data_IF_714173476034
#
_entry.id   IF_714173476034
#
_cell.length_a   1.000
_cell.length_b   1.000
_cell.length_c   1.000
_cell.angle_alpha   90.00
_cell.angle_beta   90.00
_cell.angle_gamma   90.00
#
_symmetry.space_group_name_H-M   'P 1'
#
loop_
_entity.id
_entity.type
_entity.pdbx_description
1 polymer ?
#
# COMPACT_ATOMS: atom_id res chain seq x y z
N UNK A 1 -36.42 -4.63 -36.99
CA UNK A 1 -35.45 -3.24 -37.30
C UNK A 1 -35.25 -2.87 -36.23
N UNK A 2 -33.83 -3.14 -35.95
CA UNK A 2 -32.46 -1.94 -36.51
C UNK A 2 -32.90 -0.67 -36.27
N UNK A 3 -31.59 -0.52 -34.96
CA UNK A 3 -30.82 0.84 -34.84
C UNK A 3 -31.80 1.12 -33.72
N UNK A 4 -30.39 1.92 -32.73
CA UNK A 4 -29.00 2.35 -33.48
C UNK A 4 -28.67 2.57 -31.51
N UNK A 5 -27.14 2.52 -31.24
CA UNK A 5 -26.52 3.06 -30.32
C UNK A 5 -25.91 4.39 -30.66
N UNK A 6 -25.99 5.37 -29.88
CA UNK A 6 -25.10 6.57 -30.24
C UNK A 6 -24.75 7.18 -28.59
N UNK A 7 -22.97 6.84 -28.37
CA UNK A 7 -21.89 7.01 -27.51
C UNK A 7 -22.35 8.74 -27.84
N UNK A 8 -21.86 9.31 -26.54
CA UNK A 8 -21.49 10.52 -26.90
C UNK A 8 -20.41 10.63 -25.72
N UNK A 9 -19.14 10.09 -25.60
CA UNK A 9 -17.94 10.56 -24.40
C UNK A 9 -17.55 11.70 -25.00
N UNK A 10 -17.39 12.76 -24.54
CA UNK A 10 -16.93 14.30 -24.63
C UNK A 10 -15.81 13.85 -23.79
N UNK A 11 -14.74 13.78 -24.45
CA UNK A 11 -13.00 13.88 -24.16
C UNK A 11 -13.05 15.39 -23.72
N UNK A 12 -12.12 15.42 -22.77
CA UNK A 12 -11.82 17.18 -23.19
C UNK A 12 -10.58 17.27 -21.14
N UNK A 13 -10.03 16.69 -21.16
CA UNK A 13 -8.40 17.10 -20.74
C UNK A 13 -7.68 17.30 -21.67
N UNK A 14 -7.01 18.82 -21.72
CA UNK A 14 -6.36 19.69 -21.84
C UNK A 14 -6.55 20.71 -21.14
N UNK A 15 -5.06 21.24 -20.63
CA UNK A 15 -4.24 22.33 -19.04
C UNK A 15 -4.19 21.33 -18.18
N UNK A 16 -2.92 21.52 -18.11
CA UNK A 16 -1.86 22.48 -17.95
C UNK A 16 -0.25 21.73 -17.18
N UNK A 17 0.51 21.51 -17.92
CA UNK A 17 2.12 21.74 -17.70
C UNK A 17 2.02 22.96 -18.23
N UNK A 18 2.37 23.87 -17.04
CA UNK A 18 3.41 25.26 -17.26
C UNK A 18 3.72 25.65 -15.69
N UNK A 19 4.76 25.16 -14.86
CA UNK A 19 5.17 25.73 -14.16
C UNK A 19 6.87 25.18 -13.67
N UNK A 20 7.63 25.46 -14.93
CA UNK A 20 8.38 25.62 -15.46
C UNK A 20 8.95 26.89 -14.69
N UNK A 21 9.57 27.74 -13.18
CA UNK A 21 9.71 28.06 -12.99
C UNK A 21 11.30 28.29 -13.01
N UNK A 22 12.24 28.90 -14.10
CA UNK A 22 13.70 29.19 -13.76
C UNK A 22 14.10 30.02 -12.82
N UNK A 23 15.43 29.86 -12.49
CA UNK A 23 16.59 30.92 -12.55
C UNK A 23 17.73 30.45 -11.64
N UNK A 24 18.48 30.84 -13.32
CA UNK A 24 20.04 30.74 -13.03
C UNK A 24 20.49 32.01 -12.65
N UNK A 25 21.32 31.91 -11.86
CA UNK A 25 22.18 33.40 -12.45
C UNK A 25 23.42 32.79 -12.47
N UNK A 26 24.54 33.03 -14.21
CA UNK A 26 25.91 33.12 -14.95
C UNK A 26 26.53 33.38 -13.25
N UNK A 27 27.62 32.55 -13.55
CA UNK A 27 29.22 33.55 -13.56
C UNK A 27 30.05 33.20 -12.49
N UNK A 28 31.07 32.70 -13.13
CA UNK A 28 32.71 32.43 -13.02
C UNK A 28 33.22 31.69 -11.82
N UNK A 29 34.27 30.88 -12.23
CA UNK A 29 35.72 30.98 -12.33
C UNK A 29 36.84 29.78 -12.15
N UNK A 30 37.54 29.45 -13.15
CA UNK A 30 38.97 29.12 -13.24
C UNK A 30 39.27 28.47 -12.29
N UNK A 31 39.67 27.47 -12.29
CA UNK A 31 41.33 26.99 -12.55
C UNK A 31 42.09 26.73 -10.76
N UNK A 32 42.13 25.22 -10.58
CA UNK A 32 44.00 24.58 -10.41
C UNK A 32 44.07 24.80 -9.18
N UNK A 33 45.03 23.65 -8.76
CA UNK A 33 45.74 23.02 -7.98
C UNK A 33 45.04 22.81 -6.37
N UNK A 34 46.47 21.27 -6.50
CA UNK A 34 45.57 20.81 -5.02
C UNK A 34 46.79 21.50 -3.30
N UNK A 35 46.55 20.80 -2.16
CA UNK A 35 47.48 20.84 -1.62
C UNK A 35 47.03 19.79 -0.52
N UNK A 36 47.97 18.79 -0.08
CA UNK A 36 47.71 17.81 0.94
C UNK A 36 47.65 18.28 1.88
N UNK A 37 46.95 18.17 3.19
CA UNK A 37 47.62 18.09 4.63
C UNK A 37 46.84 16.89 5.62
N UNK A 38 47.42 15.77 5.81
CA UNK A 38 46.88 14.69 6.72
C UNK A 38 46.87 15.79 7.82
N UNK A 39 45.76 15.98 8.87
CA UNK A 39 46.05 14.94 10.67
C UNK A 39 44.98 14.96 11.01
N UNK A 40 45.12 13.67 11.39
CA UNK A 40 44.31 12.43 12.08
C UNK A 40 44.18 12.48 13.42
N UNK A 41 42.87 12.47 14.11
CA UNK A 41 42.57 11.75 15.52
C UNK A 41 41.20 11.17 16.14
N UNK A 42 41.55 10.06 16.25
CA UNK A 42 40.44 9.54 17.13
C UNK A 42 38.92 9.08 17.18
N UNK A 43 38.56 8.13 16.66
CA UNK A 43 38.44 6.59 17.42
C UNK A 43 36.98 7.04 17.74
N UNK A 44 36.21 6.41 16.85
CA UNK A 44 35.27 4.68 17.55
C UNK A 44 34.44 4.59 16.21
N UNK A 45 35.14 3.45 15.70
CA UNK A 45 34.30 2.64 14.62
C UNK A 45 33.99 2.17 15.36
N UNK A 46 32.53 2.28 15.73
CA UNK A 46 30.84 1.82 16.38
C UNK A 46 30.75 0.76 14.85
N UNK A 47 31.36 -0.45 14.75
CA UNK A 47 31.10 -1.58 14.31
C UNK A 47 29.92 -1.86 14.65
N UNK A 48 28.72 -1.30 13.94
CA UNK A 48 27.56 -1.47 14.22
C UNK A 48 27.08 -2.49 13.48
N UNK A 49 27.39 -3.88 13.97
CA UNK A 49 27.31 -5.43 13.70
C UNK A 49 25.62 -5.13 13.05
N UNK A 50 25.13 -4.68 11.74
CA UNK A 50 24.09 -4.98 11.34
C UNK A 50 23.72 -5.97 11.26
N UNK A 51 22.82 -6.94 12.39
CA UNK A 51 22.47 -8.10 12.76
C UNK A 51 21.59 -8.18 11.80
N UNK A 52 22.35 -8.63 10.44
CA UNK A 52 20.90 -9.08 9.30
C UNK A 52 20.25 -10.00 9.81
N UNK A 53 19.33 -9.36 10.20
CA UNK A 53 18.14 -10.30 10.26
C UNK A 53 17.47 -10.72 9.34
N UNK A 54 17.74 -11.88 8.94
CA UNK A 54 17.07 -12.26 7.66
C UNK A 54 15.38 -12.43 8.01
N UNK A 55 14.48 -11.44 7.33
CA UNK A 55 13.58 -11.45 7.61
C UNK A 55 12.79 -12.64 6.46
N UNK A 56 12.55 -13.93 7.33
CA UNK A 56 11.60 -14.53 6.63
C UNK A 56 10.47 -14.30 6.34
N UNK A 57 10.22 -14.33 5.13
CA UNK A 57 8.77 -13.62 4.03
C UNK A 57 7.94 -15.00 4.41
N UNK A 58 7.03 -14.44 4.83
CA UNK A 58 5.65 -15.80 4.71
C UNK A 58 4.84 -15.71 3.48
N UNK A 59 4.61 -17.15 3.25
CA UNK A 59 3.65 -16.81 1.69
C UNK A 59 2.63 -16.30 1.89
N UNK A 60 2.02 -16.21 2.98
CA UNK A 60 0.74 -15.90 3.10
C UNK A 60 0.73 -14.29 2.84
N UNK A 61 1.97 -13.71 3.39
CA UNK A 61 2.17 -12.47 3.17
C UNK A 61 2.19 -11.76 1.16
N UNK A 62 2.61 -12.58 0.72
CA UNK A 62 3.30 -12.61 -0.30
C UNK A 62 1.53 -12.51 -1.79
N UNK A 63 0.93 -13.98 -0.77
CA UNK A 63 -0.31 -14.11 -1.49
C UNK A 63 -1.20 -13.21 -1.13
N UNK A 64 -1.23 -12.28 -0.07
CA UNK A 64 -2.05 -11.39 0.74
C UNK A 64 -1.69 -9.84 -0.52
N UNK A 65 -0.51 -9.50 -0.64
CA UNK A 65 -0.27 -8.50 -1.67
C UNK A 65 -0.50 -8.96 -3.24
N UNK A 66 -0.41 -9.90 -3.41
CA UNK A 66 -1.15 -10.80 -4.86
C UNK A 66 -2.53 -10.56 -5.24
N UNK A 67 -3.37 -10.63 -3.84
CA UNK A 67 -4.83 -9.87 -3.70
C UNK A 67 -4.96 -8.92 -4.39
N UNK A 68 -4.15 -7.61 -3.90
CA UNK A 68 -4.24 -6.07 -3.94
C UNK A 68 -4.10 -6.04 -5.73
N UNK A 69 -3.19 -7.26 -6.35
CA UNK A 69 -3.06 -6.78 -7.32
C UNK A 69 -3.71 -7.53 -8.57
N UNK A 70 -5.05 -8.09 -8.21
CA UNK A 70 -6.11 -8.41 -8.76
C UNK A 70 -7.19 -7.65 -8.69
N UNK A 71 -6.87 -6.14 -8.27
CA UNK A 71 -7.91 -4.88 -8.47
C UNK A 71 -7.76 -4.24 -9.72
N UNK A 72 -8.68 -3.61 -10.07
CA UNK A 72 -8.58 -2.68 -11.49
C UNK A 72 -9.19 -1.48 -11.32
N UNK A 73 -8.97 -0.72 -11.06
CA UNK A 73 -9.82 0.73 -10.50
C UNK A 73 -10.62 1.19 -11.78
N UNK A 74 -11.87 1.63 -11.81
CA UNK A 74 -12.51 2.24 -12.56
C UNK A 74 -13.36 1.16 -13.68
N UNK A 75 -12.87 -0.14 -13.10
CA UNK A 75 -14.04 -1.60 -14.05
C UNK A 75 -14.96 -1.14 -13.43
N UNK A 76 -16.22 -2.20 -14.25
CA UNK A 76 -17.39 -2.27 -13.99
C UNK A 76 -17.45 -3.46 -12.96
N UNK A 77 -18.28 -3.64 -11.88
CA UNK A 77 -17.42 -4.16 -10.44
C UNK A 77 -16.78 -4.29 -9.68
N UNK A 78 -15.81 -2.98 -9.87
CA UNK A 78 -14.29 -2.76 -9.40
C UNK A 78 -14.55 -2.33 -7.70
N UNK A 79 -16.15 -1.81 -7.31
CA UNK A 79 -16.71 -1.60 -5.83
C UNK A 79 -17.14 -2.74 -4.95
N UNK A 80 -17.66 -4.01 -6.03
CA UNK A 80 -17.52 -5.47 -5.42
C UNK A 80 -16.11 -5.70 -5.35
N UNK A 81 -15.35 -6.13 -5.98
CA UNK A 81 -14.25 -6.64 -5.74
C UNK A 81 -13.16 -6.06 -4.87
N UNK A 82 -13.35 -4.36 -4.63
CA UNK A 82 -12.53 -3.85 -3.14
C UNK A 82 -13.28 -4.70 -2.04
N UNK A 83 -14.27 -4.94 -1.93
CA UNK A 83 -14.83 -5.56 -0.84
C UNK A 83 -14.94 -6.92 -0.64
N UNK A 84 -14.82 -7.35 -1.90
CA UNK A 84 -13.75 -8.87 -1.62
C UNK A 84 -12.18 -8.78 -1.06
N UNK A 85 -11.67 -7.80 -1.65
CA UNK A 85 -10.44 -7.63 -1.59
C UNK A 85 -10.06 -7.17 0.41
N UNK A 86 -10.81 -6.54 0.69
CA UNK A 86 -11.03 -6.08 2.28
C UNK A 86 -11.30 -7.45 3.21
N UNK A 87 -12.35 -7.93 2.63
CA UNK A 87 -12.62 -9.26 3.66
C UNK A 87 -10.98 -10.15 3.41
N UNK A 88 -10.47 -10.23 2.25
CA UNK A 88 -9.20 -11.23 2.13
C UNK A 88 -8.31 -10.51 3.01
N UNK A 89 -8.36 -9.42 2.80
CA UNK A 89 -6.92 -8.62 3.79
C UNK A 89 -7.30 -8.72 5.18
N UNK A 90 -8.63 -8.48 5.62
CA UNK A 90 -9.10 -8.57 7.13
C UNK A 90 -9.03 -10.11 7.60
N UNK A 91 -8.89 -10.93 6.71
CA UNK A 91 -9.16 -12.36 6.91
C UNK A 91 -7.17 -12.73 7.46
N UNK A 92 -6.62 -12.33 6.19
CA UNK A 92 -5.17 -12.57 6.61
C UNK A 92 -4.74 -12.08 7.55
N UNK A 93 -5.37 -10.80 8.27
CA UNK A 93 -4.75 -10.52 9.71
C UNK A 93 -5.47 -11.09 10.84
N UNK A 94 -6.08 -11.66 10.63
CA UNK A 94 -6.61 -12.67 11.61
C UNK A 94 -6.42 -14.11 11.67
N UNK A 95 -6.08 -14.26 10.40
CA UNK A 95 -5.63 -15.83 10.44
C UNK A 95 -4.14 -16.07 10.67
N UNK A 96 -3.03 -14.97 10.88
CA UNK A 96 -1.94 -14.66 11.42
C UNK A 96 -1.75 -14.20 12.60
N UNK A 97 -3.07 -13.68 12.82
CA UNK A 97 -3.02 -13.02 14.15
C UNK A 97 -1.86 -11.88 14.42
N UNK A 98 -2.14 -10.92 13.67
CA UNK A 98 -1.02 -9.73 13.49
C UNK A 98 -1.19 -9.33 14.76
N UNK A 99 -2.21 -9.26 15.31
CA UNK A 99 -2.42 -8.40 16.78
C UNK A 99 -1.43 -9.09 17.96
N UNK A 100 -1.14 -10.28 17.48
CA UNK A 100 0.20 -10.40 18.39
C UNK A 100 1.04 -10.86 18.16
N UNK A 101 1.59 -9.94 16.94
CA UNK A 101 2.66 -9.73 16.62
C UNK A 101 3.45 -8.38 16.76
N UNK A 102 4.80 -8.11 17.11
CA UNK A 102 5.14 -6.64 16.98
C UNK A 102 5.24 -5.77 15.65
N UNK A 103 4.74 -5.10 16.16
CA UNK A 103 4.62 -3.90 14.89
C UNK A 103 6.06 -3.89 13.82
N UNK A 104 6.97 -4.15 14.10
CA UNK A 104 8.29 -4.07 13.41
C UNK A 104 8.16 -5.12 12.74
N UNK A 105 8.05 -6.13 13.20
CA UNK A 105 8.23 -7.69 12.89
C UNK A 105 7.27 -7.90 11.40
N UNK A 106 5.85 -6.79 11.76
CA UNK A 106 5.04 -7.01 10.49
C UNK A 106 5.55 -6.29 9.46
N UNK A 107 5.66 -5.25 10.09
CA UNK A 107 6.28 -3.59 8.84
C UNK A 107 7.58 -4.70 7.86
N UNK A 108 8.49 -5.19 8.97
CA UNK A 108 9.83 -6.03 7.84
C UNK A 108 9.28 -7.01 7.00
N UNK A 109 7.99 -8.29 7.42
CA UNK A 109 7.55 -8.99 6.68
C UNK A 109 6.60 -8.27 5.27
N UNK A 110 6.21 -7.28 5.72
CA UNK A 110 5.25 -6.58 4.44
C UNK A 110 6.67 -5.96 3.51
N UNK A 111 6.96 -5.18 4.22
CA UNK A 111 8.35 -4.62 3.57
C UNK A 111 8.99 -5.86 2.62
N UNK A 112 9.33 -6.85 3.18
CA UNK A 112 10.38 -7.33 2.89
C UNK A 112 9.24 -8.72 1.79
N UNK A 113 7.95 -8.42 1.71
CA UNK A 113 7.26 -9.44 0.85
C UNK A 113 7.15 -8.39 -0.75
N UNK A 114 7.12 -6.83 -0.01
CA UNK A 114 6.61 -5.63 -1.21
C UNK A 114 7.93 -5.62 -1.88
N UNK A 115 9.18 -5.96 -1.80
CA UNK A 115 10.34 -5.76 -2.40
C UNK A 115 10.35 -6.48 -3.15
N UNK A 116 9.55 -8.05 -2.94
CA UNK A 116 9.80 -9.12 -3.99
C UNK A 116 8.86 -8.78 -5.05
N UNK A 117 7.86 -7.87 -5.01
CA UNK A 117 7.44 -7.67 -6.45
C UNK A 117 8.15 -6.77 -7.22
N UNK A 118 7.83 -6.92 -8.43
CA UNK A 118 8.32 -6.01 -9.72
C UNK A 118 7.87 -4.79 -9.61
N UNK A 119 8.69 -3.07 -10.01
CA UNK A 119 8.17 -1.68 -9.82
C UNK A 119 6.84 -1.84 -10.45
N UNK A 120 6.32 -1.84 -11.58
CA UNK A 120 5.06 -1.89 -11.71
C UNK A 120 3.76 -2.83 -11.14
N UNK A 121 4.12 -4.10 -10.30
CA UNK A 121 3.21 -4.27 -9.12
C UNK A 121 3.09 -3.45 -7.57
N UNK A 122 5.01 -3.09 -7.17
CA UNK A 122 4.74 -2.26 -6.37
C UNK A 122 3.87 -1.00 -6.06
N UNK A 123 3.90 -0.31 -7.50
CA UNK A 123 3.50 1.29 -7.71
C UNK A 123 1.92 0.90 -7.83
N UNK A 124 1.13 -0.29 -8.28
CA UNK A 124 -0.12 -0.91 -8.13
C UNK A 124 -0.63 -1.24 -7.13
N UNK A 125 0.05 -1.96 -6.15
CA UNK A 125 -0.22 -1.73 -4.52
C UNK A 125 -0.44 -0.43 -3.53
N UNK A 126 0.94 0.81 -4.13
CA UNK A 126 0.58 1.67 -3.06
C UNK A 126 -0.54 3.06 -3.84
N UNK A 127 -1.05 2.61 -5.15
CA UNK A 127 -1.93 3.39 -5.74
C UNK A 127 -3.04 2.78 -4.97
N UNK A 128 -3.21 1.64 -4.76
CA UNK A 128 -4.66 0.76 -4.16
C UNK A 128 -4.53 1.56 -2.50
N UNK A 129 -3.25 0.99 -1.98
CA UNK A 129 -3.28 1.86 -0.44
C UNK A 129 -3.84 3.31 -0.40
N UNK A 130 -3.03 4.08 -1.22
CA UNK A 130 -3.37 5.81 -1.56
C UNK A 130 -5.06 6.16 -1.35
N UNK A 131 -5.43 5.16 -2.09
CA UNK A 131 -6.87 5.28 -2.69
C UNK A 131 -8.37 6.14 -2.07
N UNK A 132 -7.49 6.82 -0.74
CA UNK A 132 -8.58 7.92 -0.22
C UNK A 132 -9.99 7.28 0.51
N UNK A 133 -10.86 8.53 0.46
CA UNK A 133 -12.23 8.55 0.35
C UNK A 133 -13.17 7.36 -0.19
N UNK A 134 -13.23 6.27 0.63
CA UNK A 134 -13.73 4.67 0.05
C UNK A 134 -12.61 3.89 -0.45
N UNK A 135 -11.40 3.81 -0.42
CA UNK A 135 -10.38 3.43 -0.26
C UNK A 135 -10.83 1.87 0.62
N UNK A 136 -9.68 1.00 0.23
CA UNK A 136 -9.70 -0.68 1.30
C UNK A 136 -10.07 -0.35 2.94
N UNK A 137 -8.97 0.66 3.09
CA UNK A 137 -9.13 1.45 4.53
C UNK A 137 -10.46 1.78 5.04
N UNK A 138 -10.95 2.56 4.52
CA UNK A 138 -12.12 2.90 4.83
C UNK A 138 -13.23 1.91 4.66
N UNK A 139 -13.58 0.93 3.43
CA UNK A 139 -13.72 0.15 3.85
C UNK A 139 -13.78 -1.25 4.93
N UNK A 140 -12.54 -1.35 5.58
CA UNK A 140 -12.45 -2.18 6.32
C UNK A 140 -12.94 -1.57 7.69
N UNK A 141 -12.84 -0.58 7.83
CA UNK A 141 -12.82 0.54 8.96
C UNK A 141 -14.50 0.73 8.86
N UNK A 142 -15.40 0.91 8.25
CA UNK A 142 -16.40 0.92 8.02
C UNK A 142 -16.79 -0.66 8.74
N UNK A 143 -16.80 -2.07 7.93
CA UNK A 143 -17.42 -3.13 8.43
C UNK A 143 -16.96 -3.41 9.97
N UNK A 144 -15.61 -2.63 10.67
CA UNK A 144 -15.56 -3.06 11.96
C UNK A 144 -16.05 -2.24 12.70
N UNK A 145 -16.70 -1.10 12.45
CA UNK A 145 -17.47 0.00 13.00
C UNK A 145 -18.86 -0.41 13.20
N UNK A 146 -19.23 -0.59 11.77
CA UNK A 146 -20.90 -0.81 11.71
C UNK A 146 -20.81 -1.80 10.63
N UNK A 147 -20.65 -3.07 10.42
CA UNK A 147 -21.30 -4.17 9.63
C UNK A 147 -22.46 -4.36 9.09
N UNK A 148 -23.82 -3.94 10.42
CA UNK A 148 -24.84 -4.09 10.16
C UNK A 148 -25.47 -2.88 8.51
N UNK A 149 -24.50 -1.97 8.47
CA UNK A 149 -25.57 -0.97 7.54
C UNK A 149 -24.62 -1.33 6.28
N UNK A 150 -22.94 -2.30 6.45
CA UNK A 150 -22.53 -2.69 5.12
C UNK A 150 -23.08 -4.25 4.39
N UNK A 151 -23.52 -4.81 5.41
CA UNK A 151 -24.05 -5.97 5.01
C UNK A 151 -24.44 -6.31 4.09
N UNK A 152 -25.42 -5.97 3.37
CA UNK A 152 -25.46 -6.36 1.95
C UNK A 152 -24.70 -6.18 0.73
N UNK A 153 -23.69 -5.55 0.81
CA UNK A 153 -22.74 -4.84 0.02
C UNK A 153 -21.95 -5.66 -0.04
N UNK A 154 -21.71 -6.99 1.08
CA UNK A 154 -20.79 -7.67 1.28
C UNK A 154 -21.31 -9.10 0.75
N UNK A 155 -22.65 -8.94 1.00
CA UNK A 155 -23.19 -10.23 0.41
C UNK A 155 -23.20 -10.23 -1.26
N UNK A 156 -23.51 -9.01 -1.71
CA UNK A 156 -23.49 -8.81 -2.79
C UNK A 156 -21.72 -9.17 -3.54
N UNK A 157 -20.87 -8.90 -2.42
CA UNK A 157 -19.55 -9.20 -3.02
C UNK A 157 -19.39 -10.45 -3.39
N UNK A 158 -20.33 -11.50 -2.61
CA UNK A 158 -20.02 -12.95 -2.32
C UNK A 158 -19.08 -13.35 -1.24
N UNK A 159 -18.76 -12.32 -0.36
CA UNK A 159 -17.84 -12.52 0.92
C UNK A 159 -18.91 -12.36 2.12
N UNK A 160 -20.18 -13.34 2.72
CA UNK A 160 -20.91 -13.39 3.40
C UNK A 160 -20.11 -13.63 4.41
N UNK A 161 -18.67 -14.26 4.86
CA UNK A 161 -17.97 -14.48 5.89
C UNK A 161 -17.67 -13.14 6.49
N UNK A 162 -17.37 -11.98 5.89
CA UNK A 162 -17.50 -10.73 6.97
C UNK A 162 -17.42 -10.75 8.11
N UNK A 163 -19.51 -10.88 7.96
CA UNK A 163 -19.95 -10.78 9.31
C UNK A 163 -18.92 -11.68 10.41
N UNK A 164 -18.74 -12.97 10.28
CA UNK A 164 -17.62 -13.39 11.48
C UNK A 164 -16.39 -12.69 11.66
N UNK A 165 -15.68 -12.66 10.49
CA UNK A 165 -14.35 -11.37 10.50
C UNK A 165 -14.61 -10.24 11.77
N UNK A 166 -15.90 -9.87 11.53
CA UNK A 166 -15.53 -8.26 12.14
C UNK A 166 -15.73 -8.49 13.43
N UNK A 167 -17.11 -9.66 13.89
CA UNK A 167 -16.99 -10.29 15.04
C UNK A 167 -15.78 -11.01 15.90
N UNK A 168 -15.20 -11.25 15.13
CA UNK A 168 -13.69 -12.32 15.77
C UNK A 168 -12.98 -11.29 16.73
N UNK A 169 -12.48 -12.00 17.90
CA UNK A 169 -11.97 -10.58 19.12
C UNK A 169 -10.85 -10.50 18.37
N UNK A 170 -9.94 -9.21 18.88
CA UNK A 170 -9.08 -8.29 18.52
C UNK A 170 -9.20 -8.22 16.85
N UNK A 171 -10.00 -8.72 16.53
CA UNK A 171 -10.19 -7.89 14.78
C UNK A 171 -9.79 -7.10 14.24
N UNK A 172 -10.33 -5.76 15.33
CA UNK A 172 -9.62 -4.26 14.56
C UNK A 172 -8.07 -3.75 14.97
N UNK A 173 -7.84 -4.57 16.73
CA UNK A 173 -6.55 -4.62 16.33
C UNK A 173 -5.74 -5.31 15.33
N UNK A 174 -5.83 -6.66 15.01
CA UNK A 174 -5.27 -7.27 13.89
C UNK A 174 -5.36 -6.50 12.68
N UNK A 175 -6.72 -5.91 12.17
CA UNK A 175 -6.40 -4.98 10.95
C UNK A 175 -5.29 -3.73 11.56
N UNK A 176 -5.63 -3.17 11.95
CA UNK A 176 -4.35 -2.19 12.88
C UNK A 176 -3.20 -2.27 12.34
N UNK A 177 -2.65 -3.02 12.75
CA UNK A 177 -1.16 -3.81 12.55
C UNK A 177 -1.22 -3.78 11.53
N UNK A 178 -1.89 -4.55 10.62
CA UNK A 178 -1.16 -4.46 9.26
C UNK A 178 -1.58 -3.08 8.04
N UNK A 179 -2.73 -2.60 8.69
CA UNK A 179 -3.25 -1.36 8.30
C UNK A 179 -1.86 -0.03 8.25
N UNK A 180 -1.45 -0.04 8.91
CA UNK A 180 0.34 0.94 9.35
C UNK A 180 1.15 0.01 8.43
N UNK A 181 1.54 -1.31 8.44
CA UNK A 181 2.51 -1.62 7.80
C UNK A 181 2.15 -1.58 6.08
N UNK A 182 1.11 -1.73 5.89
CA UNK A 182 0.65 -1.20 4.35
C UNK A 182 0.87 0.23 4.41
N UNK A 183 0.38 1.30 4.80
CA UNK A 183 0.57 2.79 4.65
C UNK A 183 1.91 3.11 5.04
N UNK A 184 2.76 2.42 5.32
CA UNK A 184 4.47 2.76 5.75
C UNK A 184 5.02 2.28 4.43
N UNK A 185 4.45 1.42 3.45
CA UNK A 185 5.37 1.49 2.23
C UNK A 185 5.18 2.37 1.61
N UNK A 186 4.22 3.49 1.62
CA UNK A 186 4.47 5.13 0.47
C UNK A 186 4.55 6.15 1.43
#
# INVERSE_FOLDING_TARGET
MKKIIAIMLVLSIALCLAACGGKTPEGLTKADKGSQSEETVSGKTETTTETTTTVVVKEQTVEMLNKILEFAPGTAGSSLKLRSIAYELLKYSIDEKLCDEDQKTVDAQVEAAFKKLKKDQQDRILDFVEGGEGGVFTVIYNALTNYKDQKGVFEDAGVPGMETLVKTEKAAECWEKLANALADLG
#
